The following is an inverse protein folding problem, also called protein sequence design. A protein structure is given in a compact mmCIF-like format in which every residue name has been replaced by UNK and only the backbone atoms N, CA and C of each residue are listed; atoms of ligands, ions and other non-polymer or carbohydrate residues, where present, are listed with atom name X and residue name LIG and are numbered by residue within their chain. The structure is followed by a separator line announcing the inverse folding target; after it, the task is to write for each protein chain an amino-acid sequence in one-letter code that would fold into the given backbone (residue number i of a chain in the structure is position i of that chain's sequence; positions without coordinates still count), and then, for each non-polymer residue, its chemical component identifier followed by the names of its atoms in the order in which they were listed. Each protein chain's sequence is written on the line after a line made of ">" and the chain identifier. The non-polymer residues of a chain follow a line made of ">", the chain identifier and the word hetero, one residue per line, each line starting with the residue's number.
data_IF_498936589796
#
_entry.id   IF_498936589796
#
_cell.length_a   1.000
_cell.length_b   1.000
_cell.length_c   1.000
_cell.angle_alpha   90.00
_cell.angle_beta   90.00
_cell.angle_gamma   90.00
#
_symmetry.space_group_name_H-M   'P 1'
#
loop_
_entity.id
_entity.type
_entity.pdbx_description
1 polymer ?
#
# COMPACT_ATOMS: atom_id res chain seq x y z
N UNK A 1 13.20 -38.94 -26.47
CA UNK A 1 13.09 -37.72 -26.85
C UNK A 1 11.75 -37.56 -26.23
N UNK A 2 11.84 -37.72 -24.47
CA UNK A 2 10.65 -37.44 -23.71
C UNK A 2 11.24 -36.70 -22.76
N UNK A 3 12.25 -36.28 -22.40
CA UNK A 3 12.91 -35.22 -20.95
C UNK A 3 12.49 -34.13 -21.61
N UNK A 4 12.67 -33.35 -22.51
CA UNK A 4 12.36 -31.59 -22.88
C UNK A 4 11.18 -31.21 -22.31
N UNK A 5 10.25 -32.49 -23.09
CA UNK A 5 8.82 -32.08 -22.66
C UNK A 5 8.05 -31.83 -20.86
N UNK A 6 8.83 -32.81 -20.47
CA UNK A 6 8.54 -32.81 -18.56
C UNK A 6 9.34 -31.47 -18.16
N UNK A 7 10.60 -31.39 -18.42
CA UNK A 7 11.28 -29.84 -18.30
C UNK A 7 10.88 -28.84 -18.59
N UNK A 8 10.07 -28.60 -19.80
CA UNK A 8 9.31 -27.44 -20.06
C UNK A 8 8.02 -27.57 -19.53
N UNK A 9 7.42 -28.15 -18.94
CA UNK A 9 5.91 -28.20 -18.15
C UNK A 9 6.19 -27.34 -16.98
N UNK A 10 7.65 -28.26 -16.40
CA UNK A 10 7.90 -27.53 -14.52
C UNK A 10 8.40 -26.29 -14.75
N UNK A 11 8.81 -25.79 -15.71
CA UNK A 11 9.08 -24.28 -16.21
C UNK A 11 8.48 -23.58 -16.23
N UNK A 12 7.26 -24.13 -17.19
CA UNK A 12 5.63 -23.23 -16.80
C UNK A 12 5.14 -23.15 -15.73
N UNK A 13 5.08 -24.37 -14.88
CA UNK A 13 4.36 -24.37 -13.43
C UNK A 13 5.21 -23.19 -12.45
N UNK A 14 6.48 -23.42 -13.02
CA UNK A 14 7.06 -22.21 -11.97
C UNK A 14 6.55 -20.78 -11.50
N UNK A 15 6.76 -20.62 -13.25
CA UNK A 15 6.62 -19.25 -13.88
C UNK A 15 5.06 -18.86 -13.57
N UNK A 16 4.10 -19.37 -13.53
CA UNK A 16 2.75 -19.53 -13.38
C UNK A 16 2.34 -19.46 -11.99
N UNK A 17 3.17 -20.03 -10.99
CA UNK A 17 2.99 -19.76 -9.04
C UNK A 17 3.74 -18.68 -9.06
N UNK A 18 4.76 -18.31 -9.92
CA UNK A 18 5.20 -17.09 -9.34
C UNK A 18 4.91 -15.96 -9.62
N UNK A 19 4.09 -15.96 -11.22
CA UNK A 19 3.02 -14.88 -11.25
C UNK A 19 1.81 -14.93 -10.55
N UNK A 20 1.27 -15.69 -9.70
CA UNK A 20 0.22 -15.48 -8.80
C UNK A 20 0.87 -15.44 -7.71
N UNK A 21 1.85 -15.83 -7.49
CA UNK A 21 2.41 -15.08 -6.33
C UNK A 21 2.39 -13.68 -6.37
N UNK A 22 2.76 -13.29 -7.19
CA UNK A 22 3.03 -11.38 -8.27
C UNK A 22 2.17 -11.21 -7.33
N UNK A 23 1.02 -11.82 -8.10
CA UNK A 23 -0.62 -10.56 -8.30
C UNK A 23 -1.33 -11.03 -6.87
N UNK A 24 -0.55 -12.27 -5.94
CA UNK A 24 -1.24 -11.97 -4.70
C UNK A 24 -0.60 -10.95 -3.78
N UNK A 25 0.72 -10.98 -3.99
CA UNK A 25 1.79 -9.65 -3.20
C UNK A 25 1.09 -8.73 -3.63
N UNK A 26 0.64 -8.24 -5.15
CA UNK A 26 0.17 -6.82 -5.68
C UNK A 26 -1.13 -6.25 -4.97
N UNK A 27 -2.12 -7.44 -4.82
CA UNK A 27 -3.00 -7.12 -4.56
C UNK A 27 -3.56 -7.07 -2.85
N UNK A 28 -2.26 -7.70 -2.11
CA UNK A 28 -2.55 -7.33 -0.55
C UNK A 28 -1.54 -6.05 -0.44
N UNK A 29 -0.45 -5.75 -0.93
CA UNK A 29 0.18 -4.67 -1.16
C UNK A 29 -1.40 -3.19 -1.30
N UNK A 30 -2.13 -3.74 -2.56
CA UNK A 30 -3.19 -2.38 -3.06
C UNK A 30 -4.47 -2.26 -1.93
N UNK A 31 -4.30 -3.53 -1.21
CA UNK A 31 -5.88 -3.71 -0.76
C UNK A 31 -5.27 -3.07 1.09
N UNK A 32 -4.06 -3.59 1.63
CA UNK A 32 -2.95 -2.47 2.54
C UNK A 32 -2.98 -1.13 2.42
N UNK A 33 -2.62 -0.36 1.30
CA UNK A 33 -2.41 0.67 0.95
C UNK A 33 -3.55 1.39 1.02
N UNK A 34 -4.76 1.04 0.56
CA UNK A 34 -6.45 1.38 0.64
C UNK A 34 -6.40 1.47 1.97
N UNK A 35 -6.71 0.66 2.55
CA UNK A 35 -6.83 0.66 3.92
C UNK A 35 -6.48 1.87 4.89
N UNK A 36 -4.80 1.83 4.33
CA UNK A 36 -4.14 2.83 5.25
C UNK A 36 -4.33 4.17 4.34
N UNK A 37 -4.68 4.74 3.08
CA UNK A 37 -5.21 5.84 2.93
C UNK A 37 -7.01 6.16 3.09
N UNK A 38 -7.46 5.16 3.59
CA UNK A 38 -9.08 5.61 4.16
C UNK A 38 -8.67 5.76 5.52
N UNK A 39 -8.09 5.13 6.86
CA UNK A 39 -7.78 5.11 8.10
C UNK A 39 -7.01 6.68 8.27
N UNK A 40 -5.60 6.95 7.31
CA UNK A 40 -5.42 8.83 7.35
C UNK A 40 -6.35 9.35 7.10
N UNK A 41 -7.24 9.63 6.10
CA UNK A 41 -8.11 10.46 5.77
C UNK A 41 -9.13 10.74 7.03
N UNK A 42 -9.22 9.46 7.67
CA UNK A 42 -10.29 9.74 8.73
C UNK A 42 -9.33 10.43 10.32
N UNK A 43 -8.50 9.85 9.90
CA UNK A 43 -7.68 11.21 10.73
C UNK A 43 -7.25 12.70 10.25
N UNK A 44 -7.44 12.68 9.44
CA UNK A 44 -6.81 14.15 8.75
C UNK A 44 -8.43 15.10 9.14
N UNK A 45 -9.54 14.34 8.95
CA UNK A 45 -10.43 14.71 8.96
C UNK A 45 -10.71 14.98 10.60
N UNK A 46 -10.58 14.19 11.26
CA UNK A 46 -10.45 14.35 13.31
C UNK A 46 -9.95 15.51 13.67
N UNK A 47 -8.59 15.53 13.10
CA UNK A 47 -7.97 16.98 13.57
C UNK A 47 -7.80 17.88 13.01
N UNK A 48 -8.45 17.78 11.52
CA UNK A 48 -8.11 19.31 10.84
C UNK A 48 -9.72 19.44 10.21
N UNK A 49 -10.41 20.32 11.46
CA UNK A 49 -12.02 19.96 10.70
C UNK A 49 -12.32 20.53 9.36
N UNK A 50 -11.44 21.65 8.71
CA UNK A 50 -11.74 22.24 7.45
C UNK A 50 -10.88 21.41 6.49
N UNK A 51 -11.08 20.13 6.80
CA UNK A 51 -10.50 19.38 5.80
C UNK A 51 -10.84 19.48 4.35
N UNK A 52 -10.18 20.06 3.13
CA UNK A 52 -11.12 20.12 1.88
C UNK A 52 -10.48 19.02 1.57
N UNK A 53 -11.75 18.97 0.54
CA UNK A 53 -11.59 17.71 -0.80
C UNK A 53 -10.38 17.81 -1.58
N UNK A 54 -9.65 18.40 -1.99
CA UNK A 54 -8.69 18.99 -2.83
C UNK A 54 -7.34 18.24 -1.88
N UNK A 55 -7.28 18.36 -0.91
CA UNK A 55 -6.17 17.73 0.43
C UNK A 55 -6.41 16.16 0.38
N UNK A 56 -8.01 15.46 -0.19
CA UNK A 56 -8.23 14.33 -0.02
C UNK A 56 -7.80 13.72 -1.55
N UNK A 57 -7.94 14.42 -2.47
CA UNK A 57 -7.70 14.15 -3.98
C UNK A 57 -6.07 14.01 -3.72
N UNK A 58 -5.20 14.54 -2.88
CA UNK A 58 -3.99 15.07 -3.32
C UNK A 58 -3.33 13.72 -2.57
N UNK A 59 -3.82 13.42 -1.33
CA UNK A 59 -3.36 12.54 -0.20
C UNK A 59 -3.75 11.15 -1.05
N UNK A 60 -4.84 11.00 -2.09
CA UNK A 60 -5.10 10.07 -2.88
C UNK A 60 -4.09 9.44 -4.28
N UNK A 61 -3.66 10.68 -4.62
CA UNK A 61 -2.65 10.42 -5.68
C UNK A 61 -1.36 10.89 -5.51
N UNK A 62 -0.84 11.05 -4.10
CA UNK A 62 0.63 10.80 -4.23
C UNK A 62 1.05 10.05 -3.91
N UNK A 63 2.66 9.14 -3.70
CA UNK A 63 2.94 8.14 -3.77
C UNK A 63 3.21 8.31 -1.74
N UNK A 64 3.26 6.99 -1.01
CA UNK A 64 3.06 6.65 -0.12
C UNK A 64 4.45 7.36 0.47
N UNK A 65 5.54 7.59 -0.05
CA UNK A 65 6.71 8.00 0.36
C UNK A 65 6.74 9.11 0.14
N UNK A 66 6.42 10.49 -0.38
CA UNK A 66 5.98 12.32 -0.36
C UNK A 66 4.69 12.23 0.45
N UNK A 67 4.09 11.47 0.59
CA UNK A 67 2.80 11.47 1.59
C UNK A 67 3.46 12.00 3.02
N UNK A 68 4.04 11.60 3.59
CA UNK A 68 4.93 12.11 4.88
C UNK A 68 5.37 13.48 4.93
N UNK A 69 5.90 14.01 3.89
CA UNK A 69 6.17 15.57 4.07
C UNK A 69 4.97 16.09 3.31
N UNK A 70 4.49 15.89 2.51
CA UNK A 70 2.90 16.31 2.45
C UNK A 70 2.18 17.09 3.78
N UNK A 71 2.31 15.81 4.38
CA UNK A 71 1.16 15.50 5.83
C UNK A 71 1.78 16.78 6.68
N UNK A 72 2.88 16.82 7.12
CA UNK A 72 4.26 17.62 7.84
C UNK A 72 4.12 19.20 6.92
N UNK A 73 3.93 18.95 6.05
CA UNK A 73 3.34 20.46 5.56
C UNK A 73 2.04 21.12 6.03
N UNK A 74 1.32 20.35 5.39
CA UNK A 74 0.03 20.80 4.79
C UNK A 74 -1.64 20.32 6.05
N UNK A 75 -1.09 19.53 6.90
CA UNK A 75 -1.79 18.72 8.07
C UNK A 75 -1.29 18.59 9.28
N UNK A 76 -2.23 18.84 10.32
CA UNK A 76 -1.65 18.60 11.62
C UNK A 76 -1.90 17.10 11.72
N UNK A 77 -1.24 16.60 11.12
CA UNK A 77 -1.24 14.71 11.20
C UNK A 77 0.27 14.90 12.25
N UNK A 78 0.26 14.57 13.45
CA UNK A 78 1.47 14.40 13.89
C UNK A 78 2.26 13.20 13.13
N UNK A 79 3.83 13.01 12.75
CA UNK A 79 4.11 12.32 12.35
C UNK A 79 4.43 10.81 12.89
N UNK A 80 3.87 11.02 14.44
CA UNK A 80 3.96 9.58 15.27
C UNK A 80 2.56 9.12 15.02
N UNK A 81 1.65 9.67 14.34
CA UNK A 81 0.10 8.81 13.79
C UNK A 81 0.40 8.47 12.62
N UNK A 82 1.18 9.29 11.89
CA UNK A 82 1.36 8.49 10.25
C UNK A 82 2.26 7.36 10.75
N UNK A 83 3.22 7.55 11.72
CA UNK A 83 4.37 6.22 11.73
C UNK A 83 3.66 5.05 12.47
N UNK A 84 2.81 5.40 13.39
CA UNK A 84 1.88 4.42 13.99
C UNK A 84 0.85 3.57 12.69
N UNK A 85 0.13 4.47 11.93
CA UNK A 85 0.01 3.93 10.82
C UNK A 85 0.30 2.99 9.79
N UNK A 86 1.52 3.76 9.65
CA UNK A 86 2.42 3.02 9.13
C UNK A 86 2.62 1.44 9.54
N UNK A 87 3.21 1.81 10.45
CA UNK A 87 3.53 0.30 11.34
C UNK A 87 2.01 -0.47 11.24
N UNK A 88 0.88 -0.45 11.60
CA UNK A 88 -0.13 -1.17 11.65
C UNK A 88 -0.67 -1.59 10.21
N UNK A 89 -0.09 -1.09 9.35
CA UNK A 89 -0.71 -1.71 7.63
C UNK A 89 0.53 -1.98 6.94
N UNK A 90 1.71 -1.84 7.32
CA UNK A 90 2.79 -2.72 6.32
C UNK A 90 3.86 -3.63 7.74
N UNK A 91 4.28 -3.46 8.60
CA UNK A 91 4.80 -4.21 9.38
C UNK A 91 3.77 -5.66 9.79
N UNK A 92 4.60 -6.46 9.26
CA UNK A 92 3.89 -8.09 9.90
C UNK A 92 3.79 -8.40 11.48
N UNK A 93 2.70 -7.83 12.01
CA UNK A 93 2.62 -8.53 13.15
C UNK A 93 3.60 -9.71 13.46
N UNK A 94 4.49 -9.41 14.50
CA UNK A 94 5.53 -10.88 15.19
C UNK A 94 4.58 -11.67 15.42
#
# INVERSE_FOLDING_TARGET
>A
MFPVIIVSLIIFLLLFMFIKGYIHSKNERAKKEKAFREELLLKIKENTPSFQEETMSTILSISTKDLTSYLEENTLIHQDVYNQLLKKHFEPSK
#
